data_IF_448158413874
#
_entry.id   IF_448158413874
#
_cell.length_a   1.000
_cell.length_b   1.000
_cell.length_c   1.000
_cell.angle_alpha   90.00
_cell.angle_beta   90.00
_cell.angle_gamma   90.00
#
_symmetry.space_group_name_H-M   'P 1'
#
loop_
_entity.id
_entity.type
_entity.pdbx_description
1 polymer ?
#
# COMPACT_ATOMS: atom_id res chain seq x y z
N UNK A 1 -31.57 20.16 0.31
CA UNK A 1 -29.90 19.77 -0.19
C UNK A 1 -28.74 20.26 0.82
N UNK A 2 -29.05 20.20 1.96
CA UNK A 2 -27.70 20.42 2.86
C UNK A 2 -26.30 20.22 2.62
N UNK A 3 -25.76 20.65 2.33
CA UNK A 3 -23.69 20.23 2.12
C UNK A 3 -23.13 21.24 3.36
N UNK A 4 -23.07 19.80 4.31
CA UNK A 4 -22.24 19.96 5.59
C UNK A 4 -21.08 20.18 5.07
N UNK A 5 -20.34 21.11 5.92
CA UNK A 5 -19.06 21.57 5.41
C UNK A 5 -18.24 21.17 6.53
N UNK A 6 -16.75 20.64 6.84
CA UNK A 6 -16.09 20.21 7.68
C UNK A 6 -15.78 20.94 8.19
N UNK A 7 -15.82 22.41 8.01
CA UNK A 7 -15.13 23.57 9.37
C UNK A 7 -16.69 23.09 10.39
N UNK A 8 -17.87 22.94 10.52
CA UNK A 8 -18.70 22.64 11.67
C UNK A 8 -18.42 21.49 12.55
N UNK A 9 -17.04 20.85 12.18
CA UNK A 9 -16.87 19.82 12.70
C UNK A 9 -15.73 20.39 14.11
N UNK A 10 -15.20 21.83 13.83
CA UNK A 10 -13.86 22.21 14.25
C UNK A 10 -14.60 23.22 15.99
N UNK A 11 -15.89 23.80 15.72
CA UNK A 11 -15.89 25.26 16.43
C UNK A 11 -17.80 24.73 17.52
N UNK A 12 -17.59 23.52 17.76
CA UNK A 12 -18.70 23.60 18.68
C UNK A 12 -18.43 22.08 19.69
N UNK A 13 -18.06 22.39 20.81
CA UNK A 13 -17.76 21.75 22.24
C UNK A 13 -16.09 21.20 22.76
N UNK A 14 -16.48 22.04 24.02
CA UNK A 14 -15.12 20.90 25.06
C UNK A 14 -15.74 19.88 25.35
N UNK A 15 -14.04 18.75 25.14
CA UNK A 15 -14.17 17.74 25.85
C UNK A 15 -15.50 17.00 25.97
N UNK A 16 -16.91 16.77 25.06
CA UNK A 16 -17.47 15.50 24.42
C UNK A 16 -17.19 15.15 23.21
N UNK A 17 -16.54 14.15 23.25
CA UNK A 17 -14.86 14.14 22.87
C UNK A 17 -14.88 13.81 21.10
N UNK A 18 -14.11 14.36 20.75
CA UNK A 18 -13.84 13.82 19.66
C UNK A 18 -13.91 12.01 19.19
N UNK A 19 -13.39 11.72 20.06
CA UNK A 19 -13.21 10.19 20.43
C UNK A 19 -14.92 9.57 20.21
N UNK A 20 -15.48 10.12 20.92
CA UNK A 20 -17.15 9.55 20.89
C UNK A 20 -17.78 9.75 19.37
N UNK A 21 -17.60 10.93 18.61
CA UNK A 21 -18.04 10.60 17.29
C UNK A 21 -17.55 9.82 16.41
N UNK A 22 -15.94 9.79 16.93
CA UNK A 22 -15.30 8.20 16.16
C UNK A 22 -15.72 7.62 16.50
N UNK A 23 -15.77 7.07 17.99
CA UNK A 23 -16.47 5.89 18.11
C UNK A 23 -17.97 5.26 17.45
N UNK A 24 -18.36 6.27 17.48
CA UNK A 24 -20.47 6.13 16.74
C UNK A 24 -19.81 5.57 15.39
N UNK A 25 -18.84 6.59 14.37
CA UNK A 25 -18.43 6.43 13.04
C UNK A 25 -18.26 5.39 12.78
N UNK A 26 -17.21 4.72 14.01
CA UNK A 26 -16.45 3.26 13.32
C UNK A 26 -17.28 2.14 13.35
N UNK A 27 -18.51 2.76 14.18
CA UNK A 27 -19.71 1.55 13.84
C UNK A 27 -20.70 1.46 12.78
N UNK A 28 -20.52 2.29 12.71
CA UNK A 28 -21.59 2.98 11.28
C UNK A 28 -21.06 2.31 10.34
N UNK A 29 -19.39 2.55 9.96
CA UNK A 29 -19.05 2.60 8.55
C UNK A 29 -17.82 1.88 8.81
N UNK A 30 -17.92 0.39 9.79
CA UNK A 30 -16.41 -0.23 9.52
C UNK A 30 -15.58 -1.00 8.93
N UNK A 31 -15.59 -0.29 7.66
CA UNK A 31 -14.97 -0.83 6.83
C UNK A 31 -14.95 0.33 5.48
N UNK A 32 -14.71 1.81 6.26
CA UNK A 32 -14.03 2.90 5.82
C UNK A 32 -12.88 2.94 6.16
N UNK A 33 -12.07 2.76 5.22
CA UNK A 33 -10.44 2.92 5.28
C UNK A 33 -10.51 4.85 6.44
N UNK A 34 -10.72 5.57 5.48
CA UNK A 34 -10.29 7.05 6.33
C UNK A 34 -11.14 6.91 7.79
N UNK A 35 -11.84 6.53 8.32
CA UNK A 35 -12.59 6.28 9.54
C UNK A 35 -11.90 5.73 10.87
N UNK A 36 -11.24 4.48 9.80
CA UNK A 36 -10.16 3.53 10.49
C UNK A 36 -8.55 4.14 10.36
N UNK A 37 -8.39 5.16 9.71
CA UNK A 37 -7.12 5.77 9.92
C UNK A 37 -7.52 6.70 11.07
N UNK A 38 -8.46 7.70 10.99
CA UNK A 38 -8.26 8.31 12.05
C UNK A 38 -8.68 8.15 13.58
N UNK A 39 -9.47 6.55 13.41
CA UNK A 39 -9.85 6.06 15.14
C UNK A 39 -8.12 5.73 15.36
N UNK A 40 -7.41 4.72 14.11
CA UNK A 40 -6.41 4.07 14.80
C UNK A 40 -5.20 5.69 14.82
N UNK A 41 -5.13 6.23 14.34
CA UNK A 41 -3.85 7.91 15.11
C UNK A 41 -4.84 7.73 16.57
N UNK A 42 -6.26 8.37 16.63
CA UNK A 42 -7.01 9.29 17.69
C UNK A 42 -7.01 8.68 18.46
N UNK A 43 -6.86 7.42 18.99
CA UNK A 43 -8.07 6.57 19.58
C UNK A 43 -7.18 5.20 19.90
N UNK A 44 -5.41 5.02 19.92
CA UNK A 44 -4.32 3.91 19.78
C UNK A 44 -4.56 3.15 21.25
N UNK A 45 -5.28 3.68 21.90
CA UNK A 45 -5.35 3.03 23.38
C UNK A 45 -6.63 2.35 23.57
N UNK A 46 -7.78 2.54 22.84
CA UNK A 46 -8.90 1.74 22.60
C UNK A 46 -8.85 0.97 21.71
N UNK A 47 -8.12 0.37 21.47
CA UNK A 47 -8.27 -0.57 19.77
C UNK A 47 -7.28 -1.81 20.41
N UNK A 48 -7.95 -2.89 20.64
CA UNK A 48 -6.93 -4.12 20.82
C UNK A 48 -6.46 -5.08 19.26
N UNK A 49 -4.75 -5.46 20.27
CA UNK A 49 -4.29 -6.00 18.40
C UNK A 49 -5.27 -6.20 17.46
N UNK A 50 -5.83 -7.01 17.66
CA UNK A 50 -7.23 -8.25 16.59
C UNK A 50 -8.08 -6.45 16.12
N UNK A 51 -8.73 -6.02 16.64
CA UNK A 51 -9.15 -5.02 15.95
C UNK A 51 -8.43 -4.22 15.12
N UNK A 52 -6.96 -3.53 15.76
CA UNK A 52 -6.14 -2.52 14.87
C UNK A 52 -5.92 -3.24 13.46
N UNK A 53 -5.53 -4.95 13.77
CA UNK A 53 -5.30 -5.67 12.61
C UNK A 53 -6.14 -5.30 11.15
N UNK A 54 -7.92 -5.88 12.21
CA UNK A 54 -8.53 -5.95 11.40
C UNK A 54 -9.02 -4.18 10.49
N UNK A 55 -8.80 -3.00 10.96
CA UNK A 55 -9.11 -1.86 10.73
C UNK A 55 -7.57 -1.73 9.85
N UNK A 56 -6.70 -2.22 9.56
CA UNK A 56 -5.34 -1.94 8.95
C UNK A 56 -5.45 -2.40 7.36
N UNK A 57 -6.32 -3.87 7.48
CA UNK A 57 -7.05 -4.46 6.33
C UNK A 57 -8.17 -3.85 5.27
N UNK A 58 -8.61 -2.70 6.06
CA UNK A 58 -9.48 -1.82 5.01
C UNK A 58 -8.37 -0.91 4.17
N UNK A 59 -7.04 -0.23 4.79
CA UNK A 59 -6.45 0.51 4.25
C UNK A 59 -5.41 -0.22 3.06
N UNK A 60 -5.03 0.90 2.15
CA UNK A 60 -4.13 0.66 1.23
C UNK A 60 -2.95 1.16 2.06
N UNK A 61 -1.80 0.06 1.86
CA UNK A 61 -0.18 0.63 1.87
C UNK A 61 -0.29 0.49 3.40
N UNK A 62 -0.98 -0.27 4.31
CA UNK A 62 -0.91 -0.83 5.79
C UNK A 62 0.49 -0.74 6.41
N UNK A 63 1.30 -0.84 5.65
CA UNK A 63 2.88 -0.79 6.28
C UNK A 63 3.22 0.63 6.33
N UNK A 64 2.97 1.71 6.11
CA UNK A 64 3.00 3.22 5.79
C UNK A 64 2.26 3.81 6.52
N UNK A 65 0.85 3.46 6.37
CA UNK A 65 0.26 3.74 7.64
C UNK A 65 0.39 3.84 9.51
N UNK A 66 1.28 2.50 9.23
CA UNK A 66 1.46 1.63 10.59
C UNK A 66 2.88 2.42 11.03
N UNK A 67 3.61 2.99 10.32
CA UNK A 67 4.47 4.04 10.68
C UNK A 67 4.40 5.60 10.06
N UNK A 68 3.30 5.99 9.99
CA UNK A 68 3.32 7.43 9.57
C UNK A 68 3.07 7.74 11.42
N UNK A 69 4.36 8.43 11.97
CA UNK A 69 4.39 9.52 12.56
C UNK A 69 3.55 10.64 12.52
N UNK A 70 2.29 11.05 12.63
CA UNK A 70 1.64 12.49 12.17
C UNK A 70 1.88 13.33 13.65
N UNK A 71 3.20 13.92 14.20
CA UNK A 71 3.23 14.78 14.95
C UNK A 71 2.30 15.69 14.88
N UNK A 72 1.19 16.10 15.53
CA UNK A 72 0.39 17.39 15.47
C UNK A 72 0.96 18.31 16.39
N UNK A 73 2.38 19.18 15.89
CA UNK A 73 2.77 20.05 16.18
C UNK A 73 1.41 21.13 16.65
N UNK A 74 1.42 21.26 18.11
CA UNK A 74 0.24 22.17 18.88
C UNK A 74 0.48 23.38 17.90
N UNK A 75 -0.63 23.82 17.57
CA UNK A 75 -0.67 24.91 16.90
C UNK A 75 -0.74 26.03 18.16
N UNK A 76 0.82 26.54 17.99
CA UNK A 76 1.37 27.75 18.64
C UNK A 76 0.71 28.99 18.36
N UNK A 77 -0.45 29.21 19.39
CA UNK A 77 -0.87 30.21 19.88
C UNK A 77 -0.48 31.84 19.79
N UNK A 78 -0.01 32.24 18.93
CA UNK A 78 0.68 33.54 18.80
C UNK A 78 0.82 34.48 20.31
N UNK A 79 1.45 34.84 20.72
CA UNK A 79 1.84 35.83 21.30
C UNK A 79 3.47 36.02 22.25
N UNK A 80 3.78 37.42 22.48
CA UNK A 80 5.44 37.96 21.57
C UNK A 80 6.37 37.50 22.81
N UNK A 81 7.75 37.67 22.10
CA UNK A 81 9.12 37.66 22.77
C UNK A 81 9.23 38.40 24.29
N UNK A 82 10.32 37.34 24.36
CA UNK A 82 11.46 37.45 25.59
C UNK A 82 11.89 38.29 27.08
N UNK A 83 12.57 38.13 27.72
CA UNK A 83 13.68 36.67 27.68
C UNK A 83 14.21 36.54 28.77
N UNK A 84 14.90 35.48 28.62
CA UNK A 84 16.37 34.83 29.42
C UNK A 84 16.41 34.16 31.18
N UNK A 85 16.63 33.21 31.08
CA UNK A 85 17.35 32.73 32.50
C UNK A 85 17.93 31.49 31.84
N UNK A 86 19.31 31.59 31.76
CA UNK A 86 20.86 30.55 31.99
C UNK A 86 20.84 29.98 32.83
N UNK A 87 20.63 28.29 33.02
CA UNK A 87 21.21 27.49 34.21
C UNK A 87 21.59 26.49 33.32
N UNK A 88 23.20 26.05 34.10
CA UNK A 88 23.75 25.09 33.56
C UNK A 88 23.51 23.63 33.81
N UNK A 89 23.80 21.84 33.28
CA UNK A 89 24.27 21.36 34.71
C UNK A 89 25.54 20.39 33.29
N UNK A 90 26.33 20.38 34.12
CA UNK A 90 27.82 19.61 33.83
C UNK A 90 28.09 18.41 33.41
N UNK A 91 28.45 17.97 31.38
CA UNK A 91 29.36 16.84 31.66
C UNK A 91 29.16 15.54 31.71
N UNK A 92 28.50 14.71 31.51
CA UNK A 92 29.38 13.03 31.40
C UNK A 92 29.94 12.98 29.67
N UNK A 93 30.98 12.68 29.25
CA UNK A 93 31.41 12.18 28.09
C UNK A 93 31.23 10.61 27.98
N UNK A 94 30.93 10.38 26.72
CA UNK A 94 30.95 9.41 26.12
C UNK A 94 31.07 9.32 24.42
N UNK A 95 32.03 9.72 24.00
CA UNK A 95 32.45 9.89 22.68
C UNK A 95 32.14 8.26 22.48
N UNK A 96 31.49 7.73 21.25
CA UNK A 96 32.07 6.66 20.31
C UNK A 96 30.68 7.35 18.98
N UNK A 97 31.91 7.94 18.13
CA UNK A 97 31.46 8.33 16.77
C UNK A 97 30.90 7.55 15.80
N UNK A 98 29.43 7.89 15.27
CA UNK A 98 29.73 7.47 14.33
C UNK A 98 27.88 8.30 13.68
N UNK A 99 27.80 9.77 14.23
CA UNK A 99 27.86 10.54 12.83
C UNK A 99 28.10 10.29 11.88
N UNK A 100 27.21 10.42 10.55
CA UNK A 100 27.61 11.07 9.00
C UNK A 100 28.27 12.14 9.10
N UNK A 101 29.20 12.25 9.39
CA UNK A 101 29.97 13.77 9.17
C UNK A 101 29.79 13.82 7.73
N UNK A 102 28.52 15.15 7.80
CA UNK A 102 28.70 15.73 6.49
C UNK A 102 29.93 16.38 5.88
N UNK A 103 30.95 15.79 5.38
CA UNK A 103 32.04 16.86 4.81
C UNK A 103 31.04 17.58 3.28
N UNK A 104 30.89 18.60 3.95
CA UNK A 104 30.97 19.82 3.05
C UNK A 104 32.27 19.41 2.31
N UNK A 105 32.15 19.81 0.89
CA UNK A 105 33.35 19.42 -0.33
C UNK A 105 33.09 18.70 -1.36
N UNK A 106 32.19 19.11 -2.28
CA UNK A 106 31.97 18.99 -3.42
C UNK A 106 30.87 19.39 -4.15
N UNK A 107 31.62 20.95 -3.83
CA UNK A 107 30.54 22.18 -5.11
C UNK A 107 31.57 22.30 -6.25
N UNK A 108 30.94 21.57 -7.52
CA UNK A 108 31.24 22.12 -8.57
C UNK A 108 30.22 21.18 -9.95
N UNK A 109 29.36 20.06 -9.28
CA UNK A 109 28.87 19.28 -10.49
C UNK A 109 27.40 19.39 -10.64
N UNK A 110 26.39 20.28 -9.74
CA UNK A 110 25.02 20.09 -9.18
C UNK A 110 24.38 21.44 -10.51
N UNK A 111 25.37 22.67 -10.61
CA UNK A 111 25.01 23.39 -11.81
C UNK A 111 24.95 23.13 -12.89
N UNK A 112 26.13 22.24 -13.41
CA UNK A 112 25.68 22.11 -14.56
C UNK A 112 24.95 20.62 -15.33
N UNK A 113 24.37 19.88 -14.51
CA UNK A 113 23.55 19.17 -14.81
C UNK A 113 22.02 19.63 -14.11
N UNK A 114 21.88 20.33 -13.97
CA UNK A 114 20.44 20.79 -13.54
C UNK A 114 20.24 21.47 -15.03
N UNK A 115 21.59 22.65 -15.11
CA UNK A 115 21.04 23.37 -16.46
C UNK A 115 21.01 22.73 -17.52
N UNK A 116 21.57 21.20 -17.93
CA UNK A 116 21.20 20.48 -19.46
C UNK A 116 20.14 19.93 -18.86
N UNK A 117 19.14 19.50 -17.68
CA UNK A 117 17.88 18.91 -17.74
C UNK A 117 17.20 20.22 -17.97
N UNK A 118 17.50 21.73 -17.97
CA UNK A 118 16.54 22.63 -18.07
C UNK A 118 16.42 22.94 -19.99
N UNK A 119 17.75 22.75 -20.56
CA UNK A 119 17.47 23.02 -21.92
C UNK A 119 16.88 21.39 -22.37
N UNK A 120 16.95 19.93 -22.15
CA UNK A 120 16.91 18.84 -22.40
C UNK A 120 14.77 19.31 -22.40
N UNK A 121 14.32 20.09 -21.25
CA UNK A 121 13.21 20.35 -21.01
C UNK A 121 12.73 21.59 -21.90
N UNK A 122 13.54 22.41 -22.37
CA UNK A 122 13.16 23.41 -23.59
C UNK A 122 13.01 22.62 -24.56
N UNK A 123 14.11 22.19 -25.10
CA UNK A 123 14.39 21.71 -26.65
C UNK A 123 12.78 20.16 -26.62
N UNK A 124 12.21 19.43 -25.70
CA UNK A 124 11.33 18.63 -25.94
C UNK A 124 10.35 19.29 -25.72
N UNK A 125 9.87 20.47 -25.21
CA UNK A 125 8.41 21.23 -25.12
C UNK A 125 8.38 22.23 -26.49
N UNK A 126 9.54 22.45 -27.15
CA UNK A 126 9.08 23.24 -28.06
C UNK A 126 9.20 23.07 -29.61
N UNK A 127 9.76 21.44 -29.65
CA UNK A 127 9.19 20.08 -30.52
C UNK A 127 8.22 19.31 -30.30
N UNK A 128 7.49 19.07 -30.91
CA UNK A 128 6.65 17.93 -31.27
C UNK A 128 7.16 16.47 -31.27
N UNK A 129 7.57 16.01 -29.82
CA UNK A 129 9.02 15.35 -29.83
C UNK A 129 7.57 13.95 -30.33
N UNK A 130 8.27 13.35 -31.20
CA UNK A 130 7.33 12.01 -31.58
C UNK A 130 8.33 10.80 -32.09
N UNK A 131 7.88 10.12 -30.47
CA UNK A 131 8.91 8.78 -30.65
C UNK A 131 9.51 8.11 -32.18
N UNK A 132 10.11 8.14 -32.69
CA UNK A 132 10.38 7.34 -34.07
C UNK A 132 10.82 5.79 -33.98
N UNK A 133 9.65 5.09 -33.82
CA UNK A 133 10.13 3.67 -33.57
C UNK A 133 11.18 3.00 -34.89
N UNK A 134 12.14 3.08 -34.72
CA UNK A 134 13.11 2.19 -35.99
C UNK A 134 12.13 1.34 -36.48
N UNK A 135 11.60 1.03 -37.74
CA UNK A 135 11.14 0.09 -38.60
C UNK A 135 11.91 -1.04 -38.78
N UNK A 136 12.90 -1.34 -38.85
CA UNK A 136 13.51 -2.45 -38.75
C UNK A 136 13.48 -3.39 -37.49
N UNK A 137 12.95 -2.84 -36.42
CA UNK A 137 12.72 -3.40 -35.51
C UNK A 137 11.53 -3.93 -34.92
N UNK A 138 10.26 -3.95 -35.73
CA UNK A 138 9.01 -4.60 -35.89
C UNK A 138 9.42 -6.18 -36.16
N UNK A 139 10.07 -6.63 -36.57
CA UNK A 139 10.24 -8.14 -36.33
C UNK A 139 10.09 -8.73 -35.68
N UNK A 140 10.58 -8.09 -34.18
CA UNK A 140 10.39 -8.33 -32.67
C UNK A 140 9.40 -7.46 -32.09
N UNK A 141 7.81 -7.50 -32.83
CA UNK A 141 7.24 -7.10 -32.48
C UNK A 141 6.37 -8.14 -31.98
N UNK A 142 6.97 -9.45 -31.20
CA UNK A 142 5.94 -10.50 -30.61
C UNK A 142 4.66 -10.00 -29.62
N UNK A 143 3.27 -10.12 -30.03
CA UNK A 143 2.95 -9.55 -28.72
C UNK A 143 3.03 -10.43 -27.27
N UNK A 144 3.71 -9.88 -26.51
CA UNK A 144 4.10 -10.36 -25.18
C UNK A 144 2.60 -10.78 -24.49
N UNK A 145 1.79 -10.00 -24.78
CA UNK A 145 0.21 -10.13 -24.32
C UNK A 145 -0.08 -11.60 -24.41
N UNK A 146 0.12 -12.14 -25.68
CA UNK A 146 -0.57 -13.59 -25.80
C UNK A 146 0.38 -14.73 -24.66
N UNK A 147 1.63 -14.58 -24.70
CA UNK A 147 2.37 -15.53 -23.96
C UNK A 147 2.63 -15.43 -22.38
N UNK A 148 1.74 -13.87 -21.92
CA UNK A 148 1.22 -13.90 -20.76
C UNK A 148 -0.05 -14.42 -20.04
N UNK A 149 -0.91 -14.20 -21.54
CA UNK A 149 -2.56 -14.97 -21.23
C UNK A 149 -2.60 -16.20 -21.05
N UNK A 150 -1.38 -17.34 -21.76
CA UNK A 150 -1.56 -19.08 -21.64
C UNK A 150 -1.26 -18.88 -19.99
N UNK A 151 -1.72 -20.33 -19.71
CA UNK A 151 -1.49 -20.76 -17.96
C UNK A 151 -0.65 -21.76 -18.70
N UNK A 152 0.75 -21.72 -17.69
CA UNK A 152 1.55 -23.41 -17.74
C UNK A 152 1.12 -24.35 -16.87
N UNK A 153 0.52 -25.47 -17.84
CA UNK A 153 -0.08 -26.55 -17.55
C UNK A 153 0.77 -27.52 -16.12
N UNK A 154 2.14 -26.57 -16.45
CA UNK A 154 2.90 -27.61 -15.22
C UNK A 154 2.71 -26.90 -13.43
N UNK A 155 1.70 -26.11 -13.56
CA UNK A 155 2.07 -25.33 -12.19
C UNK A 155 0.32 -26.04 -11.86
N UNK A 156 0.33 -27.71 -10.94
CA UNK A 156 -0.17 -27.68 -10.46
C UNK A 156 -0.67 -28.03 -8.79
N UNK A 157 -1.62 -27.28 -8.15
CA UNK A 157 -2.21 -27.82 -6.49
C UNK A 157 -3.07 -27.53 -6.49
N UNK A 158 -3.60 -28.38 -5.30
CA UNK A 158 -4.49 -29.06 -4.94
C UNK A 158 -5.88 -27.57 -4.61
N UNK A 159 -5.13 -26.28 -4.26
CA UNK A 159 -6.02 -24.96 -3.76
C UNK A 159 -6.43 -24.62 -5.19
N UNK A 160 -5.07 -24.65 -6.18
CA UNK A 160 -5.52 -23.97 -7.58
C UNK A 160 -6.87 -24.74 -8.24
N UNK A 161 -6.76 -25.89 -8.28
CA UNK A 161 -7.55 -26.46 -8.53
C UNK A 161 -9.27 -26.16 -7.93
N UNK A 162 -9.32 -26.29 -6.48
CA UNK A 162 -10.11 -25.16 -5.92
C UNK A 162 -11.02 -24.26 -6.13
N UNK A 163 -9.91 -22.88 -6.24
CA UNK A 163 -10.23 -22.08 -7.04
C UNK A 163 -10.50 -21.92 -8.29
N UNK A 164 -10.20 -22.55 -8.89
CA UNK A 164 -10.43 -22.78 -10.64
C UNK A 164 -11.79 -23.35 -10.42
N UNK A 165 -12.17 -24.89 -9.72
CA UNK A 165 -13.79 -25.25 -9.19
C UNK A 165 -15.05 -23.37 -8.80
N UNK A 166 -14.32 -22.89 -7.95
CA UNK A 166 -14.80 -21.89 -7.65
C UNK A 166 -15.27 -20.89 -8.80
N UNK A 167 -14.57 -20.61 -9.61
CA UNK A 167 -14.49 -19.58 -10.72
C UNK A 167 -15.31 -19.93 -11.88
N UNK A 168 -16.13 -21.75 -11.44
CA UNK A 168 -16.67 -22.10 -12.77
C UNK A 168 -15.86 -22.62 -13.80
N UNK A 169 -14.49 -22.83 -13.81
CA UNK A 169 -13.92 -23.41 -14.87
C UNK A 169 -13.54 -25.24 -14.61
N UNK A 170 -14.80 -25.83 -14.47
CA UNK A 170 -14.49 -26.47 -14.45
C UNK A 170 -13.36 -27.86 -15.11
N UNK A 171 -13.56 -27.60 -16.17
CA UNK A 171 -12.53 -28.53 -17.53
C UNK A 171 -11.32 -28.35 -16.93
N UNK A 172 -10.88 -27.24 -15.95
CA UNK A 172 -9.52 -26.76 -15.75
C UNK A 172 -8.81 -27.80 -14.51
N UNK A 173 -10.20 -27.26 -13.69
CA UNK A 173 -9.99 -28.26 -12.30
C UNK A 173 -10.58 -29.83 -12.34
N UNK A 174 -10.83 -30.23 -13.51
CA UNK A 174 -10.37 -31.49 -13.70
C UNK A 174 -9.19 -32.29 -14.09
N UNK A 175 -8.76 -31.53 -15.05
CA UNK A 175 -7.48 -31.74 -15.76
C UNK A 175 -6.35 -31.80 -14.31
N UNK A 176 -6.83 -30.61 -13.37
CA UNK A 176 -5.44 -30.66 -12.53
C UNK A 176 -5.55 -31.54 -11.50
N UNK A 177 -7.17 -31.82 -11.00
CA UNK A 177 -7.18 -33.01 -9.95
C UNK A 177 -6.88 -34.89 -10.53
N UNK A 178 -6.85 -34.71 -12.24
CA UNK A 178 -6.24 -35.88 -12.81
C UNK A 178 -4.90 -35.75 -12.59
N UNK A 179 -4.05 -34.38 -12.70
CA UNK A 179 -2.64 -34.55 -12.85
C UNK A 179 -1.85 -34.62 -11.47
N UNK A 180 -2.92 -34.30 -10.30
CA UNK A 180 -2.50 -34.33 -8.68
C UNK A 180 -2.77 -35.75 -8.44
N UNK A 181 -3.38 -36.62 -8.91
CA UNK A 181 -3.73 -37.88 -8.85
C UNK A 181 -2.95 -38.82 -8.95
N UNK A 182 -2.06 -38.22 -10.04
CA UNK A 182 -0.60 -39.25 -10.64
C UNK A 182 0.31 -38.97 -9.93
N UNK A 183 0.36 -37.51 -9.52
CA UNK A 183 1.51 -37.00 -8.78
C UNK A 183 1.71 -37.21 -7.29
N UNK A 184 0.44 -37.65 -6.82
CA UNK A 184 -0.11 -38.22 -5.59
C UNK A 184 -1.11 -39.34 -5.08
N UNK A 185 -0.70 -40.46 -6.00
CA UNK A 185 -1.46 -41.88 -5.20
C UNK A 185 -2.10 -41.63 -4.20
N UNK A 186 -1.60 -41.54 -2.63
CA UNK A 186 -2.11 -41.57 -1.54
C UNK A 186 -3.21 -41.07 -1.08
N UNK A 187 -3.25 -40.20 -2.10
CA UNK A 187 -4.41 -38.92 -1.87
C UNK A 187 -5.78 -38.91 -3.14
N UNK A 188 -5.33 -40.22 -4.20
CA UNK A 188 -6.14 -40.24 -5.41
C UNK A 188 -7.70 -40.18 -5.13
N UNK A 189 -8.05 -40.90 -3.89
CA UNK A 189 -9.37 -41.47 -4.04
C UNK A 189 -10.07 -39.71 -3.61
N UNK A 190 -9.56 -39.10 -2.45
CA UNK A 190 -10.10 -37.80 -2.36
C UNK A 190 -10.48 -36.65 -3.70
N UNK A 191 -9.03 -36.77 -4.76
CA UNK A 191 -8.80 -36.17 -6.05
C UNK A 191 -10.21 -36.81 -6.80
N UNK A 192 -10.61 -38.55 -7.08
CA UNK A 192 -11.40 -38.78 -7.71
C UNK A 192 -13.18 -38.40 -7.23
N UNK A 193 -12.95 -38.43 -5.67
CA UNK A 193 -14.74 -37.81 -5.23
C UNK A 193 -15.10 -36.25 -5.60
N UNK A 194 -13.75 -35.83 -5.53
CA UNK A 194 -13.58 -34.05 -6.12
C UNK A 194 -14.44 -34.09 -7.56
N UNK A 195 -13.33 -34.95 -8.88
CA UNK A 195 -13.82 -35.23 -9.96
C UNK A 195 -15.19 -35.43 -10.17
N UNK A 196 -15.98 -36.44 -9.48
CA UNK A 196 -17.47 -36.95 -9.67
C UNK A 196 -18.10 -35.70 -9.10
N UNK A 197 -17.75 -35.21 -8.21
CA UNK A 197 -18.52 -33.90 -7.62
C UNK A 197 -18.60 -33.00 -8.48
N UNK A 198 -17.80 -32.25 -9.03
CA UNK A 198 -18.07 -31.63 -10.03
C UNK A 198 -18.44 -31.90 -11.15
N UNK A 199 -18.51 -32.93 -11.84
CA UNK A 199 -19.26 -34.10 -13.16
C UNK A 199 -20.53 -34.02 -12.51
N UNK A 200 -20.79 -34.04 -11.52
CA UNK A 200 -22.60 -34.44 -11.26
C UNK A 200 -22.93 -33.14 -10.99
N UNK A 201 -22.15 -32.08 -10.18
CA UNK A 201 -22.86 -30.72 -10.39
C UNK A 201 -23.31 -29.40 -11.99
N UNK A 202 -22.55 -30.78 -12.75
CA UNK A 202 -22.47 -29.92 -13.89
C UNK A 202 -22.77 -30.13 -15.18
N UNK A 203 -22.96 -31.60 -14.95
CA UNK A 203 -23.84 -32.49 -16.03
C UNK A 203 -25.58 -32.20 -16.11
#
# INVERSE_FOLDING_TARGET
MEKIFFNDFVTAAPDETLQSKLTGLSKRYPASSLVNIFFLKLCPSRVSARQRARMLLTLPDRLRFAQLDVEMEPVLTLRPEKPSVVVAVPHAKHNDDLHPVFVKDHEGQDLHKSALIDQLIEKFTASDAKIQIPLDSQEMLADYGIASAEEDPSIVSETLAGIYAEQGYYDRAIQMYEILSLHFPEKSSIFAAQIENLKKNFS
#
